data_IF_823958619881
#
_entry.id   IF_823958619881
#
_cell.length_a   1.000
_cell.length_b   1.000
_cell.length_c   1.000
_cell.angle_alpha   90.00
_cell.angle_beta   90.00
_cell.angle_gamma   90.00
#
_symmetry.space_group_name_H-M   'P 1'
#
loop_
_entity.id
_entity.type
_entity.pdbx_description
1 polymer ?
#
# COMPACT_ATOMS: atom_id res chain seq x y z
N UNK A 1 -20.64 -1.75 -18.75
CA UNK A 1 -19.57 -0.93 -18.55
C UNK A 1 -17.89 -2.19 -18.70
N UNK A 2 -17.09 -2.00 -19.54
CA UNK A 2 -16.00 -2.88 -19.64
C UNK A 2 -15.00 -3.10 -18.43
N UNK A 3 -14.62 -4.05 -18.26
CA UNK A 3 -13.89 -4.44 -16.75
C UNK A 3 -12.55 -3.68 -16.52
N UNK A 4 -11.82 -2.87 -17.54
CA UNK A 4 -10.82 -2.52 -17.99
C UNK A 4 -11.44 -0.65 -17.74
N UNK A 5 -12.69 -0.48 -18.05
CA UNK A 5 -13.20 0.71 -17.47
C UNK A 5 -13.32 1.14 -15.88
N UNK A 6 -13.97 -0.33 -15.63
CA UNK A 6 -13.96 -0.61 -14.06
C UNK A 6 -12.80 -0.39 -13.27
N UNK A 7 -11.45 -0.99 -13.61
CA UNK A 7 -10.41 -0.95 -12.81
C UNK A 7 -9.88 0.06 -13.28
N UNK A 8 -10.03 0.82 -13.83
CA UNK A 8 -9.22 2.30 -14.39
C UNK A 8 -9.74 3.02 -13.41
N UNK A 9 -11.09 3.37 -13.35
CA UNK A 9 -11.88 3.96 -12.18
C UNK A 9 -11.35 3.83 -10.82
N UNK A 10 -11.26 2.30 -10.38
CA UNK A 10 -10.85 1.73 -9.18
C UNK A 10 -9.32 2.25 -8.64
N UNK A 11 -8.66 1.76 -10.00
CA UNK A 11 -7.44 2.58 -9.51
C UNK A 11 -7.21 4.18 -9.18
N UNK A 12 -7.98 4.77 -9.81
CA UNK A 12 -8.17 6.18 -9.63
C UNK A 12 -8.28 7.01 -8.21
N UNK A 13 -9.40 5.98 -8.02
CA UNK A 13 -9.86 6.18 -6.42
C UNK A 13 -9.11 5.78 -5.47
N UNK A 14 -8.46 4.66 -5.25
CA UNK A 14 -7.36 4.13 -4.04
C UNK A 14 -6.22 5.09 -4.41
N UNK A 15 -6.00 5.30 -5.92
CA UNK A 15 -4.55 6.68 -5.94
C UNK A 15 -4.96 7.76 -5.30
N UNK A 16 -6.44 8.39 -5.52
CA UNK A 16 -6.74 9.66 -4.97
C UNK A 16 -6.48 9.18 -3.23
N UNK A 17 -7.40 8.04 -3.10
CA UNK A 17 -7.47 8.34 -1.19
C UNK A 17 -5.74 8.32 -1.01
N UNK A 18 -5.01 7.46 -1.30
CA UNK A 18 -3.70 6.96 -1.16
C UNK A 18 -2.86 8.75 -1.28
N UNK A 19 -2.96 9.33 -2.05
CA UNK A 19 -2.69 10.89 -2.15
C UNK A 19 -2.93 11.61 -1.12
N UNK A 20 -4.64 11.47 -0.70
CA UNK A 20 -5.12 12.59 -0.08
C UNK A 20 -4.35 11.92 1.69
N UNK A 21 -4.66 10.85 1.93
CA UNK A 21 -3.74 10.55 2.89
C UNK A 21 -1.86 10.46 3.29
N UNK A 22 -1.54 10.41 2.18
CA UNK A 22 -0.09 11.18 2.62
C UNK A 22 -0.07 12.70 2.29
N UNK A 23 -0.48 13.51 1.92
CA UNK A 23 -0.85 15.18 2.15
C UNK A 23 -1.12 15.21 3.42
N UNK A 24 -2.17 15.00 3.72
CA UNK A 24 -2.46 14.97 4.88
C UNK A 24 -1.13 14.50 5.97
N UNK A 25 -0.54 13.60 6.21
CA UNK A 25 0.40 12.72 6.51
C UNK A 25 1.30 13.85 6.52
N UNK A 26 1.77 14.65 5.39
CA UNK A 26 3.07 15.60 4.74
C UNK A 26 3.04 16.78 5.80
N UNK A 27 1.32 17.50 5.88
CA UNK A 27 0.89 18.30 6.57
C UNK A 27 1.25 18.30 8.49
N UNK A 28 0.92 17.35 8.56
CA UNK A 28 0.56 16.91 10.15
C UNK A 28 2.65 17.03 10.31
N UNK A 29 3.36 16.10 9.83
CA UNK A 29 4.56 15.83 10.30
C UNK A 29 4.97 17.34 9.70
N UNK A 30 4.97 18.19 9.49
CA UNK A 30 5.51 19.71 9.66
C UNK A 30 4.92 20.42 10.44
N UNK A 31 3.67 20.11 11.43
CA UNK A 31 3.71 20.89 12.77
C UNK A 31 4.59 19.96 14.02
N UNK A 32 3.90 20.78 15.09
CA UNK A 32 5.31 20.22 16.49
C UNK A 32 4.89 18.56 16.35
N UNK A 33 4.13 17.83 15.99
CA UNK A 33 3.85 16.34 15.74
C UNK A 33 4.97 15.93 14.59
N UNK A 34 6.25 16.16 15.15
CA UNK A 34 7.30 15.76 14.13
C UNK A 34 7.64 14.32 14.25
N UNK A 35 7.21 13.69 15.30
CA UNK A 35 7.00 12.34 15.42
C UNK A 35 6.09 11.54 14.75
N UNK A 36 5.18 12.22 14.80
CA UNK A 36 3.77 10.94 14.00
C UNK A 36 4.09 11.56 12.54
N UNK A 37 4.77 10.93 12.04
CA UNK A 37 5.03 10.77 10.66
C UNK A 37 3.16 9.47 9.96
N UNK A 38 2.56 10.14 9.62
CA UNK A 38 1.28 9.69 9.41
C UNK A 38 1.10 8.97 7.82
N UNK A 39 1.62 8.02 7.39
CA UNK A 39 1.67 7.51 5.69
C UNK A 39 0.98 5.98 5.76
N UNK A 40 -0.59 5.88 5.73
CA UNK A 40 -1.64 4.97 5.79
C UNK A 40 -1.73 5.05 3.88
N UNK A 41 -0.76 5.42 2.76
CA UNK A 41 -0.92 5.18 1.93
C UNK A 41 -0.44 3.24 1.47
N UNK A 42 0.41 2.89 2.54
CA UNK A 42 0.72 1.49 2.55
C UNK A 42 -0.66 0.09 2.74
N UNK A 43 -1.63 0.47 3.42
CA UNK A 43 -2.23 -0.59 3.17
C UNK A 43 -3.56 -0.12 1.91
N UNK A 44 -3.51 0.88 1.47
CA UNK A 44 -4.22 1.19 -0.05
C UNK A 44 -3.51 0.45 -1.03
N UNK A 45 -1.66 0.96 -1.07
CA UNK A 45 -1.41 -0.25 -1.96
C UNK A 45 -1.93 -1.87 -1.54
N UNK A 46 -1.31 -2.19 -0.55
CA UNK A 46 -1.78 -3.83 -0.46
C UNK A 46 -3.16 -3.75 -0.76
N UNK A 47 -4.11 -3.13 -0.42
CA UNK A 47 -5.58 -3.36 -1.17
C UNK A 47 -6.06 -3.63 -2.46
N UNK A 48 -4.97 -3.03 -3.18
CA UNK A 48 -4.58 -2.45 -4.56
C UNK A 48 -3.90 -3.87 -5.60
N UNK A 49 -3.20 -4.23 -5.05
CA UNK A 49 -2.55 -5.70 -4.78
C UNK A 49 -3.51 -6.95 -4.98
N UNK A 50 -3.70 -7.04 -3.61
CA UNK A 50 -5.29 -7.73 -3.56
C UNK A 50 -6.60 -7.54 -5.05
N UNK A 51 -6.91 -6.54 -5.35
CA UNK A 51 -7.89 -6.20 -6.19
C UNK A 51 -7.51 -6.41 -7.53
N UNK A 52 -6.07 -5.95 -7.89
CA UNK A 52 -5.79 -5.78 -9.62
C UNK A 52 -4.43 -6.13 -9.63
N UNK A 53 -4.04 -7.30 -9.20
CA UNK A 53 -2.67 -8.17 -8.76
C UNK A 53 -1.11 -6.40 -9.24
N UNK A 54 -0.31 -6.95 -10.22
CA UNK A 54 0.65 -5.76 -10.77
C UNK A 54 0.08 -4.51 -11.22
N UNK A 55 -0.90 -4.54 -11.42
CA UNK A 55 -1.65 -3.15 -11.69
C UNK A 55 -1.55 -2.34 -10.53
N UNK A 56 -1.50 -2.87 -9.35
CA UNK A 56 -1.80 -2.19 -7.95
C UNK A 56 -0.41 -1.22 -7.87
N UNK A 57 0.37 -1.57 -8.43
CA UNK A 57 1.72 -1.18 -9.06
C UNK A 57 1.69 0.61 -9.02
N UNK A 58 0.83 1.22 -10.15
CA UNK A 58 0.19 2.31 -10.17
C UNK A 58 0.24 3.26 -8.37
N UNK A 59 -0.45 2.92 -8.11
CA UNK A 59 -0.17 3.54 -6.74
C UNK A 59 1.08 3.53 -6.29
N UNK A 60 2.16 2.84 -6.24
CA UNK A 60 3.33 2.77 -5.84
C UNK A 60 4.22 3.82 -6.70
N UNK A 61 4.19 3.83 -7.88
CA UNK A 61 4.01 5.37 -8.38
C UNK A 61 3.65 6.64 -8.69
N UNK A 62 2.72 6.33 -8.08
CA UNK A 62 1.54 7.78 -7.41
C UNK A 62 2.53 8.43 -6.25
N UNK A 63 2.67 7.50 -5.21
CA UNK A 63 3.33 8.00 -3.75
C UNK A 63 4.93 7.96 -4.06
N UNK A 64 5.10 7.68 -5.02
CA UNK A 64 6.64 8.39 -5.57
C UNK A 64 6.82 9.54 -6.04
N UNK A 65 6.04 9.69 -6.94
CA UNK A 65 5.57 11.19 -7.95
C UNK A 65 5.52 12.32 -6.66
N UNK A 66 4.05 11.69 -5.71
CA UNK A 66 3.74 12.69 -4.68
C UNK A 66 5.18 13.22 -3.38
N UNK A 67 5.68 12.03 -3.44
CA UNK A 67 6.83 12.17 -1.99
C UNK A 67 7.55 12.87 -3.06
N UNK A 68 8.21 12.67 -4.02
CA UNK A 68 9.19 14.12 -5.07
C UNK A 68 8.42 15.25 -4.88
N UNK A 69 7.03 15.87 -4.93
CA UNK A 69 6.68 17.09 -5.23
C UNK A 69 6.54 17.57 -4.02
N UNK A 70 6.14 16.85 -3.00
CA UNK A 70 5.67 17.12 -1.48
C UNK A 70 6.93 17.79 -0.53
N UNK A 71 8.16 16.86 -0.99
CA UNK A 71 9.46 16.83 -0.14
C UNK A 71 10.37 17.89 -0.45
N UNK A 72 10.44 17.87 -1.62
CA UNK A 72 11.02 19.31 -2.53
C UNK A 72 12.47 19.17 -2.46
N UNK A 73 13.82 18.31 -1.42
CA UNK A 73 14.61 18.12 -1.44
C UNK A 73 15.37 17.10 -2.48
N UNK A 74 15.72 17.29 -3.42
CA UNK A 74 16.65 16.46 -3.78
C UNK A 74 17.95 15.81 -3.33
N UNK A 75 17.97 15.67 -2.45
CA UNK A 75 18.99 14.56 -2.30
C UNK A 75 18.63 12.93 -2.68
N UNK A 76 19.50 12.84 -3.73
CA UNK A 76 19.84 11.63 -4.41
C UNK A 76 19.35 10.63 -3.67
N UNK A 77 19.99 9.83 -2.62
CA UNK A 77 20.03 9.08 -1.64
C UNK A 77 18.81 8.51 -1.25
N UNK A 78 18.19 9.86 -0.45
CA UNK A 78 16.94 9.37 0.50
C UNK A 78 15.62 9.19 -0.78
N UNK A 79 15.88 10.01 -1.67
CA UNK A 79 15.02 9.69 -2.98
C UNK A 79 14.63 8.23 -3.19
N UNK A 80 15.87 8.05 -3.61
CA UNK A 80 16.03 6.50 -4.30
C UNK A 80 15.53 5.97 -3.58
N UNK A 81 16.02 5.82 -1.76
CA UNK A 81 15.47 5.32 -0.99
C UNK A 81 14.34 5.01 -0.71
N UNK A 82 13.57 5.86 -0.43
CA UNK A 82 12.28 6.31 -0.50
C UNK A 82 11.50 5.25 -1.82
N UNK A 83 11.61 5.17 -2.55
CA UNK A 83 11.74 4.78 -3.90
C UNK A 83 11.28 3.37 -4.08
N UNK A 84 12.60 2.69 -3.78
CA UNK A 84 12.84 1.35 -3.88
C UNK A 84 12.13 1.11 -2.18
N UNK A 85 12.06 1.55 -1.16
CA UNK A 85 10.91 0.86 0.05
C UNK A 85 9.88 1.23 -0.44
N UNK A 86 9.33 1.70 -1.07
CA UNK A 86 7.52 1.25 -1.41
C UNK A 86 7.86 0.49 -2.95
N UNK A 87 8.73 0.74 -3.57
CA UNK A 87 8.58 -0.62 -4.64
C UNK A 87 8.81 -2.06 -4.03
N UNK A 88 9.72 -1.96 -2.70
CA UNK A 88 9.81 -3.43 -2.08
C UNK A 88 8.43 -3.85 -1.61
N UNK A 89 7.20 -3.01 -1.37
CA UNK A 89 5.86 -3.71 -1.12
C UNK A 89 5.51 -4.64 -2.44
N UNK A 90 5.69 -3.64 -3.44
CA UNK A 90 5.05 -4.35 -5.11
C UNK A 90 6.01 -5.58 -4.63
N UNK A 91 7.13 -5.78 -4.80
CA UNK A 91 8.13 -7.19 -4.89
C UNK A 91 7.53 -8.20 -3.98
N UNK A 92 7.03 -7.57 -2.88
CA UNK A 92 6.62 -8.86 -2.15
C UNK A 92 5.39 -9.08 -2.26
N UNK A 93 3.90 -8.04 -2.65
CA UNK A 93 2.65 -8.73 -3.17
C UNK A 93 2.90 -9.41 -4.01
N UNK A 94 3.54 -9.08 -5.27
CA UNK A 94 3.70 -10.09 -6.65
C UNK A 94 4.02 -11.32 -6.41
N UNK A 95 5.22 -11.75 -4.81
CA UNK A 95 5.15 -13.23 -4.80
C UNK A 95 4.23 -14.02 -3.88
N UNK A 96 3.24 -13.19 -3.03
CA UNK A 96 1.94 -13.41 -2.69
C UNK A 96 0.93 -13.93 -3.31
N UNK A 97 1.07 -13.47 -4.95
CA UNK A 97 0.07 -14.00 -5.69
C UNK A 97 -0.21 -15.73 -6.38
N UNK A 98 0.99 -16.15 -5.01
CA UNK A 98 0.82 -17.91 -4.71
C UNK A 98 -0.61 -17.96 -4.12
N UNK A 99 -0.79 -17.23 -3.26
CA UNK A 99 -2.00 -17.41 -2.58
C UNK A 99 -3.14 -17.32 -2.80
N UNK A 100 -4.22 -17.95 -2.86
CA UNK A 100 -5.66 -17.30 -3.26
C UNK A 100 -5.97 -16.04 -2.61
N UNK A 101 -7.16 -15.41 -3.02
CA UNK A 101 -6.85 -13.96 -2.66
C UNK A 101 -8.15 -13.74 -1.64
N UNK A 102 -8.71 -14.98 -1.71
CA UNK A 102 -10.23 -14.80 -0.85
C UNK A 102 -9.72 -15.62 0.41
N UNK A 103 -8.76 -16.33 0.39
CA UNK A 103 -8.10 -16.80 1.77
C UNK A 103 -7.32 -15.38 3.03
N UNK A 104 -6.37 -14.40 1.87
CA UNK A 104 -6.02 -13.28 2.66
C UNK A 104 -7.46 -12.72 2.90
N UNK A 105 -8.64 -12.45 2.70
CA UNK A 105 -9.65 -11.93 3.38
C UNK A 105 -10.28 -12.63 4.50
N UNK A 106 -10.39 -13.80 4.71
CA UNK A 106 -10.64 -14.71 5.02
C UNK A 106 -10.49 -15.31 7.03
N UNK A 107 -8.53 -15.00 6.55
CA UNK A 107 -8.18 -15.43 7.58
C UNK A 107 -7.16 -14.66 7.93
N UNK A 108 -7.35 -13.89 9.43
CA UNK A 108 -6.42 -13.07 10.09
C UNK A 108 -5.04 -13.55 10.11
N UNK A 109 -4.32 -14.07 10.10
CA UNK A 109 -3.26 -15.07 10.01
C UNK A 109 -2.79 -15.11 8.83
N UNK A 110 -2.97 -15.11 7.45
CA UNK A 110 -2.64 -14.81 6.45
C UNK A 110 -3.15 -13.22 5.65
N UNK A 111 -3.78 -12.12 6.70
CA UNK A 111 -4.00 -11.34 6.77
C UNK A 111 -2.86 -10.43 7.14
N UNK A 112 -2.36 -10.97 8.11
CA UNK A 112 -1.48 -10.51 9.06
C UNK A 112 -0.35 -10.41 8.41
N UNK A 113 0.54 -11.92 7.76
CA UNK A 113 1.48 -12.30 6.89
C UNK A 113 1.71 -11.56 6.01
N UNK A 114 0.62 -11.42 5.12
CA UNK A 114 0.80 -9.93 4.32
C UNK A 114 0.70 -8.72 4.76
N UNK A 115 -0.08 -8.30 5.44
CA UNK A 115 0.37 -7.00 5.86
C UNK A 115 1.82 -6.54 6.34
N UNK A 116 2.17 -8.01 7.22
CA UNK A 116 3.76 -7.82 7.88
C UNK A 116 4.76 -7.64 6.86
N UNK A 117 4.71 -9.13 5.67
CA UNK A 117 5.74 -9.24 5.18
C UNK A 117 6.33 -7.82 3.71
N UNK A 118 5.28 -7.25 3.68
CA UNK A 118 5.36 -5.96 3.13
C UNK A 118 5.72 -5.24 3.88
N UNK A 119 5.79 -4.87 5.22
CA UNK A 119 5.71 -3.32 5.68
C UNK A 119 7.07 -3.83 6.06
N UNK A 120 7.68 -5.17 6.51
CA UNK A 120 9.20 -5.37 7.21
C UNK A 120 10.25 -5.10 5.81
N UNK A 121 9.45 -5.47 4.35
CA UNK A 121 10.55 -5.62 3.44
C UNK A 121 10.57 -3.53 3.34
N UNK A 122 9.08 -2.89 3.48
CA UNK A 122 9.76 -1.49 3.14
C UNK A 122 10.46 -0.97 4.54
N UNK A 123 10.50 -1.20 5.62
CA UNK A 123 11.13 -0.62 6.55
C UNK A 123 12.52 -1.21 6.83
N UNK A 124 13.04 -2.46 5.87
CA UNK A 124 14.68 -2.80 6.40
C UNK A 124 15.19 -1.99 5.36
N UNK A 125 14.46 -1.71 3.88
CA UNK A 125 15.08 -0.88 2.80
C UNK A 125 15.28 0.39 3.53
N UNK A 126 14.44 1.00 4.11
CA UNK A 126 14.35 2.51 4.64
C UNK A 126 15.49 2.31 5.40
N UNK A 127 15.70 1.20 6.47
CA UNK A 127 16.58 1.36 7.92
C UNK A 127 17.89 0.87 6.88
N UNK A 128 18.45 0.35 5.81
CA UNK A 128 19.36 0.22 4.83
C UNK A 128 19.96 1.69 4.20
N UNK A 129 18.60 2.32 3.95
CA UNK A 129 18.67 3.68 3.34
C UNK A 129 19.37 4.95 3.78
N UNK A 130 19.29 4.84 5.48
CA UNK A 130 19.77 5.29 6.68
C UNK A 130 21.00 5.05 7.26
N UNK A 131 21.52 3.85 6.97
CA UNK A 131 22.96 3.62 7.07
C UNK A 131 23.58 4.30 6.26
N UNK A 132 23.17 3.93 4.64
CA UNK A 132 23.83 4.87 3.68
C UNK A 132 24.15 5.94 3.84
N UNK A 133 23.31 6.77 4.24
CA UNK A 133 23.53 8.38 4.45
C UNK A 133 24.33 8.62 5.53
N UNK A 134 23.97 8.11 6.87
CA UNK A 134 24.77 8.31 8.15
C UNK A 134 25.44 7.42 8.93
N UNK A 135 26.09 6.16 8.13
CA UNK A 135 27.00 5.04 8.50
C UNK A 135 26.04 4.43 10.29
N UNK A 136 24.45 5.14 10.24
CA UNK A 136 24.30 4.46 11.57
C UNK A 136 22.72 4.37 11.54
N UNK A 137 22.40 3.73 11.88
CA UNK A 137 20.47 3.13 12.25
C UNK A 137 20.54 3.66 13.41
N UNK A 138 19.29 5.13 13.42
CA UNK A 138 18.61 5.21 14.63
C UNK A 138 17.31 4.87 15.05
N UNK A 139 17.69 3.64 16.10
CA UNK A 139 17.02 2.50 15.70
C UNK A 139 15.19 3.28 16.51
N UNK A 140 15.54 3.64 17.24
CA UNK A 140 14.43 4.09 18.47
C UNK A 140 13.99 5.24 17.57
N UNK A 141 13.80 6.16 16.72
CA UNK A 141 13.63 7.40 16.07
C UNK A 141 12.11 6.32 14.90
N UNK A 142 13.50 5.26 13.94
CA UNK A 142 13.15 4.60 12.81
C UNK A 142 11.65 4.20 13.85
N UNK A 143 12.03 3.03 14.57
CA UNK A 143 10.75 1.96 14.85
C UNK A 143 9.11 2.97 15.54
N UNK A 144 9.36 4.22 16.33
CA UNK A 144 8.78 4.85 16.86
C UNK A 144 8.08 5.57 15.67
N UNK A 145 8.50 5.78 14.25
CA UNK A 145 8.02 6.57 13.16
C UNK A 145 7.06 5.13 12.45
N UNK A 146 7.46 4.17 12.83
CA UNK A 146 6.96 2.87 11.84
C UNK A 146 5.62 2.53 12.84
N UNK A 147 6.17 2.73 14.01
CA UNK A 147 5.09 1.63 15.21
C UNK A 147 4.02 2.37 14.64
N UNK A 148 3.35 3.24 14.53
CA UNK A 148 1.50 3.89 14.21
C UNK A 148 1.00 3.73 13.16
N UNK A 149 2.22 3.99 12.31
CA UNK A 149 1.78 3.40 10.86
C UNK A 149 1.76 1.90 10.43
N UNK A 150 2.66 1.26 11.76
CA UNK A 150 1.98 -0.27 11.15
C UNK A 150 0.54 -0.80 11.64
N UNK A 151 0.28 -0.05 13.15
CA UNK A 151 -0.38 -0.55 14.05
C UNK A 151 -1.92 0.36 12.67
N UNK A 152 -1.97 0.93 12.69
CA UNK A 152 -3.01 1.68 11.72
C UNK A 152 -2.99 1.56 10.52
N UNK A 153 -2.18 1.40 9.37
CA UNK A 153 -1.84 0.25 8.85
C UNK A 153 -2.92 -0.98 8.64
N UNK A 154 -2.47 -2.00 9.87
CA UNK A 154 -3.14 -3.17 9.93
C UNK A 154 -4.76 -3.54 10.14
N UNK A 155 -5.11 -1.90 11.17
CA UNK A 155 -6.23 -1.69 11.70
C UNK A 155 -6.99 -1.43 10.22
N UNK A 156 -6.55 -0.44 9.43
CA UNK A 156 -7.56 -0.38 8.13
C UNK A 156 -7.40 -1.24 7.47
N UNK A 157 -6.02 -2.42 7.36
CA UNK A 157 -6.14 -3.42 7.05
C UNK A 157 -7.52 -4.52 7.29
N UNK A 158 -7.48 -4.62 8.13
CA UNK A 158 -8.80 -5.18 9.00
C UNK A 158 -9.67 -5.23 8.89
N UNK A 159 -9.94 -3.37 8.78
CA UNK A 159 -11.77 -3.40 8.65
C UNK A 159 -11.79 -3.21 7.24
N UNK A 160 -11.03 -2.82 6.42
CA UNK A 160 -10.56 -3.91 5.08
C UNK A 160 -11.59 -5.09 4.36
N UNK A 161 -10.81 -5.92 5.54
CA UNK A 161 -10.95 -7.46 5.07
C UNK A 161 -12.46 -7.57 5.65
N UNK A 162 -13.16 -7.75 6.36
CA UNK A 162 -14.48 -7.26 6.61
C UNK A 162 -15.49 -6.75 5.98
N UNK A 163 -15.01 -5.57 5.13
CA UNK A 163 -16.44 -5.33 4.19
C UNK A 163 -16.56 -6.24 3.22
N UNK A 164 -17.64 -6.03 2.49
CA UNK A 164 -18.13 -6.55 1.24
C UNK A 164 -17.67 -6.68 -0.01
N UNK A 165 -16.64 -7.24 -0.83
CA UNK A 165 -16.37 -7.05 -1.93
C UNK A 165 -15.41 -5.96 -2.03
N UNK A 166 -14.69 -5.72 -0.94
CA UNK A 166 -13.27 -4.89 -0.72
C UNK A 166 -12.26 -5.10 -0.98
N UNK A 167 -11.78 -6.47 -0.40
CA UNK A 167 -10.57 -7.20 -0.87
C UNK A 167 -10.86 -8.13 -1.49
N UNK A 168 -11.19 -8.25 -2.19
CA UNK A 168 -11.53 -9.66 -3.14
C UNK A 168 -10.19 -9.70 -4.77
N UNK A 169 -10.31 -10.57 -5.68
CA UNK A 169 -9.55 -10.43 -6.95
C UNK A 169 -11.01 -9.80 -7.82
N UNK A 170 -10.74 -8.70 -7.80
CA UNK A 170 -12.02 -8.19 -8.63
C UNK A 170 -12.12 -8.41 -10.39
N UNK A 171 -10.88 -8.97 -10.68
CA UNK A 171 -11.19 -9.32 -11.85
C UNK A 171 -11.78 -10.70 -12.24
N UNK A 172 -11.50 -11.68 -11.53
CA UNK A 172 -12.03 -12.74 -11.06
C UNK A 172 -13.37 -13.09 -10.79
N UNK A 173 -13.80 -11.86 -9.70
CA UNK A 173 -15.44 -11.76 -9.06
C UNK A 173 -15.85 -10.60 -10.02
N UNK A 174 -15.86 -10.01 -11.20
CA UNK A 174 -16.29 -9.59 -12.13
C UNK A 174 -16.80 -10.37 -13.22
N UNK A 175 -15.81 -11.25 -13.74
CA UNK A 175 -16.07 -12.03 -14.74
C UNK A 175 -17.11 -13.20 -14.22
N UNK A 176 -17.18 -13.53 -12.84
CA UNK A 176 -18.47 -14.45 -12.37
C UNK A 176 -20.11 -13.80 -11.83
N UNK A 177 -19.47 -12.27 -11.95
CA UNK A 177 -20.94 -11.77 -12.09
C UNK A 177 -21.57 -11.41 -13.78
N UNK A 178 -20.50 -11.40 -14.72
CA UNK A 178 -20.95 -11.26 -16.03
C UNK A 178 -21.77 -12.77 -16.44
N UNK A 179 -20.92 -13.83 -15.78
CA UNK A 179 -21.89 -15.02 -16.03
C UNK A 179 -22.82 -15.66 -15.27
N UNK A 180 -23.07 -14.98 -14.21
CA UNK A 180 -24.59 -15.42 -13.17
C UNK A 180 -25.40 -14.34 -13.92
N UNK A 181 -25.20 -13.15 -14.53
CA UNK A 181 -26.28 -12.44 -15.01
C UNK A 181 -26.84 -13.29 -16.50
N UNK A 182 -25.56 -13.41 -17.03
CA UNK A 182 -25.98 -14.50 -18.52
C UNK A 182 -26.83 -16.01 -18.31
N UNK A 183 -26.69 -16.10 -17.26
CA UNK A 183 -27.63 -17.35 -16.88
C UNK A 183 -29.12 -16.93 -16.58
N UNK A 184 -28.96 -16.01 -16.10
CA UNK A 184 -30.33 -15.06 -15.28
C UNK A 184 -31.06 -14.67 -16.81
N UNK A 185 -30.43 -14.60 -18.08
CA UNK A 185 -31.32 -14.09 -18.98
C UNK A 185 -30.98 -12.39 -19.66
N UNK A 186 -30.05 -11.76 -18.78
CA UNK A 186 -29.60 -10.25 -18.86
C UNK A 186 -28.62 -9.97 -19.77
#
# INVERSE_FOLDING_TARGET
MTIQKFRTIDLIVLSTIAVIVDVVGYFASQSALIFLYVALSTPIMMIAYIRWNYRGLIINIVSIILYTILYKNFELIPMIGYALSVMSIGLVMLWFKVIPRNQIKNEILTLTLYFVSGYVMLFMIQAFTQYLMSNEIQWITLIARHSVNFILGWIIMFIASRQQDFMVDMHGYLLKQIEERKKEGF
#
